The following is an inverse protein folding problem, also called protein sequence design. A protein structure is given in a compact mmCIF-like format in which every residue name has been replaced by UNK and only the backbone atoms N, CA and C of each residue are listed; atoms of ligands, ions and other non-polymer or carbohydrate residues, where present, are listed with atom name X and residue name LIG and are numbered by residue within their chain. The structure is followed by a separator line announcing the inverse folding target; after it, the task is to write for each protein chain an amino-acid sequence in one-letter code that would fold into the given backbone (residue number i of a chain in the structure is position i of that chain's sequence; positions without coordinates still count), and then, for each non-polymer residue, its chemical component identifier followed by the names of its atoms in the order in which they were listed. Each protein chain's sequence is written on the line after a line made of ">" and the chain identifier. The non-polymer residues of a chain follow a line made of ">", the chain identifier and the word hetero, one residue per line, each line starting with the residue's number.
data_IF_432088482177
#
_entry.id   IF_432088482177
#
_cell.length_a   1.000
_cell.length_b   1.000
_cell.length_c   1.000
_cell.angle_alpha   90.00
_cell.angle_beta   90.00
_cell.angle_gamma   90.00
#
_symmetry.space_group_name_H-M   'P 1'
#
loop_
_entity.id
_entity.type
_entity.pdbx_description
1 polymer ?
#
# COMPACT_ATOMS: atom_id res chain seq x y z
N UNK A 1 -7.50 -0.57 10.02
CA UNK A 1 -7.99 -1.17 8.85
C UNK A 1 -9.61 -1.37 8.55
N UNK A 2 -10.23 -1.54 8.91
CA UNK A 2 -11.46 -1.15 8.69
C UNK A 2 -12.14 -0.16 7.82
N UNK A 3 -11.78 1.22 8.06
CA UNK A 3 -12.00 1.96 7.52
C UNK A 3 -11.51 2.28 6.04
N UNK A 4 -10.31 1.74 5.99
CA UNK A 4 -9.49 2.03 4.58
C UNK A 4 -10.02 0.77 3.57
N UNK A 5 -10.73 -0.44 4.24
CA UNK A 5 -11.21 -1.06 3.48
C UNK A 5 -12.67 -0.74 3.07
N UNK A 6 -13.84 0.34 3.88
CA UNK A 6 -14.76 0.85 3.69
C UNK A 6 -14.82 1.85 2.72
N UNK A 7 -13.60 2.53 2.92
CA UNK A 7 -13.16 3.14 1.41
C UNK A 7 -12.88 2.50 0.53
N UNK A 8 -12.50 1.76 0.21
CA UNK A 8 -12.52 0.87 -0.94
C UNK A 8 -13.46 0.11 -1.49
N UNK A 9 -14.50 -0.66 -0.98
CA UNK A 9 -15.75 -0.58 -1.04
C UNK A 9 -16.57 0.92 -1.96
N UNK A 10 -16.93 1.85 -1.04
CA UNK A 10 -17.59 2.60 -1.50
C UNK A 10 -16.75 3.22 -3.24
N UNK A 11 -15.44 3.06 -3.49
CA UNK A 11 -14.78 3.58 -4.39
C UNK A 11 -14.90 2.66 -5.99
N UNK A 12 -15.49 1.34 -5.58
CA UNK A 12 -15.55 0.03 -6.18
C UNK A 12 -16.91 -0.36 -6.42
N UNK A 13 -17.70 -0.26 -5.26
CA UNK A 13 -18.99 -0.21 -5.92
C UNK A 13 -20.01 0.55 -7.30
N UNK A 14 -20.06 -0.23 -8.22
CA UNK A 14 -20.57 -0.23 -9.55
C UNK A 14 -22.16 0.85 -8.86
N UNK A 15 -21.68 2.48 -9.59
CA UNK A 15 -23.17 3.23 -9.03
C UNK A 15 -24.17 2.87 -9.72
N UNK A 16 -25.26 2.16 -9.58
CA UNK A 16 -26.28 2.10 -10.34
C UNK A 16 -26.72 3.27 -11.18
N UNK A 17 -26.96 3.72 -12.35
CA UNK A 17 -27.25 4.49 -13.31
C UNK A 17 -28.57 5.56 -12.62
N UNK A 18 -29.28 4.71 -11.41
CA UNK A 18 -30.06 5.67 -11.10
C UNK A 18 -30.00 5.97 -9.54
N UNK A 19 -28.58 5.53 -9.09
CA UNK A 19 -28.51 6.24 -7.22
C UNK A 19 -27.73 7.30 -7.33
N UNK A 20 -28.79 8.38 -7.23
CA UNK A 20 -27.67 9.53 -7.11
C UNK A 20 -27.23 10.20 -5.79
N UNK A 21 -26.90 8.64 -4.66
CA UNK A 21 -25.90 9.32 -3.79
C UNK A 21 -24.64 8.78 -4.13
N UNK A 22 -24.20 10.80 -3.98
CA UNK A 22 -22.99 10.60 -4.45
C UNK A 22 -22.44 10.26 -3.22
N UNK A 23 -21.36 8.88 -4.09
CA UNK A 23 -20.83 8.60 -2.52
C UNK A 23 -18.91 9.15 -2.87
N UNK A 24 -19.43 9.47 -1.67
CA UNK A 24 -17.79 10.54 -0.87
C UNK A 24 -17.17 9.87 -0.08
N UNK A 25 -16.14 9.50 -0.29
CA UNK A 25 -15.53 8.68 1.17
C UNK A 25 -15.15 10.09 1.80
N UNK A 26 -15.31 9.53 3.51
CA UNK A 26 -14.65 10.40 4.24
C UNK A 26 -13.50 10.71 4.32
N UNK A 27 -13.02 11.97 4.91
CA UNK A 27 -11.49 12.34 4.97
C UNK A 27 -10.72 11.42 5.91
N UNK A 28 -11.53 11.03 6.74
CA UNK A 28 -11.38 9.98 7.54
C UNK A 28 -10.95 8.31 6.72
N UNK A 29 -11.83 8.10 6.25
CA UNK A 29 -11.50 6.67 5.64
C UNK A 29 -10.08 7.01 4.38
N UNK A 30 -10.49 8.17 3.39
CA UNK A 30 -8.91 8.23 2.41
C UNK A 30 -7.98 8.46 3.38
N UNK A 31 -7.54 9.02 4.69
CA UNK A 31 -6.62 9.24 5.31
C UNK A 31 -5.99 7.90 5.96
N UNK A 32 -7.28 7.00 6.27
CA UNK A 32 -6.87 5.56 6.74
C UNK A 32 -5.66 4.62 5.40
N UNK A 33 -6.86 5.07 4.28
CA UNK A 33 -6.22 4.02 2.87
C UNK A 33 -4.96 4.76 2.48
N UNK A 34 -4.89 5.81 2.83
CA UNK A 34 -2.99 6.48 2.45
C UNK A 34 -2.55 6.21 3.61
N UNK A 35 -2.85 5.78 4.80
CA UNK A 35 -1.51 5.30 5.80
C UNK A 35 -1.36 3.79 5.43
N UNK A 36 -2.55 3.09 5.58
CA UNK A 36 -2.38 1.47 4.78
C UNK A 36 -1.23 1.15 3.95
N UNK A 37 -1.78 2.49 2.60
CA UNK A 37 -0.04 2.23 1.29
C UNK A 37 0.58 2.83 1.74
N UNK A 38 1.20 4.13 2.72
CA UNK A 38 2.24 4.13 3.24
C UNK A 38 3.00 2.93 4.15
N UNK A 39 2.50 2.63 5.29
CA UNK A 39 2.75 1.55 5.48
C UNK A 39 2.93 0.22 4.60
N UNK A 40 2.44 -0.10 3.93
CA UNK A 40 3.34 -0.79 2.75
C UNK A 40 4.07 -0.97 1.71
N UNK A 41 4.44 0.36 1.41
CA UNK A 41 5.49 0.92 0.96
C UNK A 41 6.35 0.73 1.17
N UNK A 42 6.29 1.30 2.94
CA UNK A 42 7.56 1.54 3.79
C UNK A 42 7.88 -0.55 3.84
N UNK A 43 7.13 -0.89 4.16
CA UNK A 43 8.09 -2.54 4.26
C UNK A 43 8.26 -2.98 3.11
N UNK A 44 8.05 -2.80 1.89
CA UNK A 44 8.59 -3.46 0.90
C UNK A 44 9.81 -2.07 0.17
N UNK A 45 10.26 -1.21 0.89
CA UNK A 45 11.51 -0.56 0.58
C UNK A 45 12.42 -1.01 1.59
N UNK A 46 11.89 -1.69 2.84
CA UNK A 46 12.67 -1.90 3.61
C UNK A 46 13.35 -3.65 3.44
N UNK A 47 12.09 -4.57 2.78
CA UNK A 47 12.55 -5.30 2.05
C UNK A 47 13.60 -5.45 1.13
N UNK A 48 13.50 -4.82 0.22
CA UNK A 48 13.80 -3.97 -1.09
C UNK A 48 15.97 -4.20 -0.44
N UNK A 49 15.86 -3.00 0.83
CA UNK A 49 17.65 -2.79 0.91
C UNK A 49 17.68 -3.58 1.62
N UNK A 50 17.18 -4.88 2.38
CA UNK A 50 17.85 -5.74 2.87
C UNK A 50 18.29 -6.86 1.69
N UNK A 51 17.34 -6.83 0.60
CA UNK A 51 18.08 -7.53 -0.39
C UNK A 51 18.85 -6.80 -0.93
N UNK A 52 19.45 -5.85 -0.98
CA UNK A 52 20.87 -5.44 -1.99
C UNK A 52 21.70 -5.35 -0.82
N UNK A 53 21.52 -5.57 0.59
CA UNK A 53 22.53 -5.28 1.16
C UNK A 53 23.08 -7.29 1.18
N UNK A 54 22.27 -8.26 1.43
CA UNK A 54 22.36 -9.60 1.25
C UNK A 54 23.60 -9.58 -0.20
N UNK A 55 22.45 -9.12 -1.40
CA UNK A 55 23.64 -9.45 -2.54
C UNK A 55 24.54 -8.80 -2.76
N UNK A 56 25.06 -7.68 -2.11
CA UNK A 56 26.03 -6.93 -1.68
C UNK A 56 27.15 -7.50 -0.77
N UNK A 57 26.91 -8.42 -0.09
CA UNK A 57 27.37 -8.99 1.20
C UNK A 57 28.13 -10.28 0.23
N UNK A 58 27.11 -10.95 -0.67
CA UNK A 58 27.63 -11.98 -1.33
C UNK A 58 28.30 -11.84 -2.41
N UNK A 59 28.29 -10.56 -3.25
CA UNK A 59 29.30 -10.02 -4.25
C UNK A 59 30.47 -10.27 -3.74
N UNK A 60 30.49 -9.10 -2.26
CA UNK A 60 31.86 -8.82 -1.72
C UNK A 60 33.01 -9.94 -1.22
N UNK A 61 31.69 -11.44 -1.13
CA UNK A 61 32.32 -12.59 -0.26
C UNK A 61 32.77 -13.40 -1.74
N UNK A 62 32.15 -13.44 -2.88
CA UNK A 62 33.05 -14.34 -3.60
C UNK A 62 33.89 -13.29 -4.59
N UNK A 63 34.34 -12.20 -4.59
CA UNK A 63 35.41 -11.47 -5.10
C UNK A 63 36.70 -11.84 -3.85
N UNK A 64 36.62 -12.36 -2.56
CA UNK A 64 37.46 -13.04 -1.87
C UNK A 64 37.90 -14.25 -1.96
N UNK A 65 37.21 -15.56 -2.32
CA UNK A 65 37.37 -16.46 -2.85
C UNK A 65 37.99 -17.06 -4.18
#
# INVERSE_FOLDING_TARGET
>A
MRRAYACIEKLIVPQHVNDTDDVYPTRTELGALVRLVNEELQRRIEAAEATLQSLRAAAGDAQRG
#
